data_IF_008296972270
#
_entry.id   IF_008296972270
#
_cell.length_a   1.000
_cell.length_b   1.000
_cell.length_c   1.000
_cell.angle_alpha   90.00
_cell.angle_beta   90.00
_cell.angle_gamma   90.00
#
_symmetry.space_group_name_H-M   'P 1'
#
loop_
_entity.id
_entity.type
_entity.pdbx_description
1 polymer ?
#
# COMPACT_ATOMS: atom_id res chain seq x y z
N UNK A 1 -15.57 21.52 -18.12
CA UNK A 1 -14.10 22.03 -18.77
C UNK A 1 -12.88 21.83 -17.68
N UNK A 2 -12.00 20.94 -17.40
CA UNK A 2 -11.32 20.24 -18.23
C UNK A 2 -11.58 18.56 -17.83
N UNK A 3 -11.40 17.42 -18.52
CA UNK A 3 -10.89 16.30 -18.45
C UNK A 3 -10.20 16.49 -19.77
N UNK A 4 -8.85 16.12 -19.46
CA UNK A 4 -7.72 15.62 -20.60
C UNK A 4 -6.25 15.67 -19.75
N UNK A 5 -6.55 15.58 -18.84
CA UNK A 5 -4.83 15.30 -19.03
C UNK A 5 -5.03 13.84 -18.13
N UNK A 6 -4.00 13.03 -18.64
CA UNK A 6 -3.67 11.41 -18.31
C UNK A 6 -3.58 11.39 -17.01
N UNK A 7 -4.18 10.56 -15.57
CA UNK A 7 -3.93 10.37 -14.75
C UNK A 7 -2.80 9.92 -14.66
N UNK A 8 -1.99 11.10 -13.85
CA UNK A 8 -0.43 10.85 -13.38
C UNK A 8 -0.57 9.86 -12.54
N UNK A 9 -0.29 8.27 -12.99
CA UNK A 9 -0.38 7.05 -11.38
C UNK A 9 0.37 7.58 -10.22
N UNK A 10 1.53 8.72 -10.30
CA UNK A 10 2.96 9.07 -9.35
C UNK A 10 2.16 10.67 -9.70
N UNK A 11 2.51 10.94 -8.66
CA UNK A 11 3.16 12.50 -7.77
C UNK A 11 4.67 12.61 -7.96
N UNK A 12 5.56 12.72 -8.52
CA UNK A 12 6.77 13.01 -8.52
C UNK A 12 7.12 13.95 -6.94
N UNK A 13 7.37 13.69 -5.90
CA UNK A 13 7.89 14.27 -4.12
C UNK A 13 9.69 13.94 -5.04
N UNK A 14 10.21 15.39 -4.67
CA UNK A 14 11.57 15.63 -4.76
C UNK A 14 12.28 15.31 -3.42
N UNK A 15 11.96 14.86 -2.34
CA UNK A 15 12.04 14.60 -1.00
C UNK A 15 11.57 13.37 -0.41
N UNK A 16 11.95 12.21 0.51
CA UNK A 16 11.63 11.17 0.97
C UNK A 16 10.16 11.34 1.97
N UNK A 17 9.56 10.89 2.05
CA UNK A 17 8.22 10.94 3.26
C UNK A 17 8.24 9.22 4.07
N UNK A 18 7.68 10.00 4.91
CA UNK A 18 7.28 8.64 6.00
C UNK A 18 5.74 8.62 5.78
N UNK A 19 4.90 7.53 4.71
CA UNK A 19 3.54 7.48 4.28
C UNK A 19 3.09 6.68 5.02
N UNK A 20 1.72 6.98 6.03
CA UNK A 20 0.93 6.42 6.40
C UNK A 20 -0.29 6.12 5.53
N UNK A 21 -1.03 5.12 6.13
CA UNK A 21 -2.21 4.89 5.54
C UNK A 21 -2.98 3.66 6.25
N UNK A 22 -3.27 4.22 7.62
CA UNK A 22 -4.33 2.77 8.45
C UNK A 22 -5.30 3.29 8.62
N UNK A 23 -6.04 1.75 8.57
CA UNK A 23 -7.74 1.77 8.53
C UNK A 23 -8.28 1.78 9.94
N UNK A 24 -9.40 3.02 10.67
CA UNK A 24 -9.57 3.40 11.30
C UNK A 24 -10.93 2.26 11.64
N UNK A 25 -11.43 1.74 10.95
CA UNK A 25 -12.60 0.55 11.14
C UNK A 25 -12.17 -0.46 11.39
N UNK A 26 -11.04 -1.27 11.29
CA UNK A 26 -10.73 -2.23 11.47
C UNK A 26 -10.22 -2.19 13.01
N UNK A 27 -9.43 -1.63 13.40
CA UNK A 27 -8.82 -1.16 14.41
C UNK A 27 -8.50 0.49 15.05
N UNK A 28 -8.49 1.03 15.68
CA UNK A 28 -8.49 2.52 16.36
C UNK A 28 -6.85 2.84 15.41
N UNK A 29 -6.87 3.29 14.30
CA UNK A 29 -6.08 3.49 13.12
C UNK A 29 -5.06 4.88 13.83
N UNK A 30 -5.88 5.74 14.64
CA UNK A 30 -5.18 6.73 15.57
C UNK A 30 -4.79 6.33 16.35
N UNK A 31 -4.71 5.34 17.45
CA UNK A 31 -3.93 5.00 18.76
C UNK A 31 -2.88 4.20 18.19
N UNK A 32 -2.63 3.78 16.67
CA UNK A 32 -1.32 3.10 15.90
C UNK A 32 -0.75 4.62 15.48
N UNK A 33 -1.28 5.92 15.03
CA UNK A 33 -0.64 6.68 14.62
C UNK A 33 -0.01 7.45 15.24
N UNK A 34 -0.89 7.82 16.84
CA UNK A 34 -0.21 8.38 17.20
C UNK A 34 0.87 8.00 18.20
N UNK A 35 1.40 6.26 18.12
CA UNK A 35 2.10 6.08 18.40
C UNK A 35 3.82 5.96 17.57
N UNK A 36 3.51 6.45 16.11
CA UNK A 36 4.36 6.62 15.17
C UNK A 36 4.95 7.86 15.79
N UNK A 37 3.76 9.09 16.34
CA UNK A 37 4.56 9.87 16.78
C UNK A 37 5.40 10.55 18.00
N UNK A 38 6.52 9.96 17.88
CA UNK A 38 7.69 9.86 19.20
C UNK A 38 8.86 10.43 18.71
N UNK A 39 9.16 11.10 20.23
CA UNK A 39 10.47 11.98 19.99
C UNK A 39 12.07 10.54 18.88
N UNK A 40 11.80 9.81 19.23
CA UNK A 40 12.62 8.74 18.58
C UNK A 40 12.02 8.55 17.33
N UNK A 41 11.05 8.42 16.57
CA UNK A 41 10.87 8.25 15.17
C UNK A 41 11.51 9.86 14.82
N UNK A 42 10.87 11.28 15.36
CA UNK A 42 11.48 11.90 14.78
C UNK A 42 12.69 12.31 14.82
N UNK A 43 13.71 11.80 15.78
CA UNK A 43 14.98 11.62 15.80
C UNK A 43 15.61 10.65 14.42
N UNK A 44 14.53 9.78 14.04
CA UNK A 44 15.15 8.76 12.58
C UNK A 44 15.09 9.56 11.47
N UNK A 45 13.34 10.37 11.79
CA UNK A 45 13.39 11.09 10.10
C UNK A 45 14.31 11.55 10.44
N UNK A 46 14.42 12.32 10.75
CA UNK A 46 15.87 13.47 10.84
C UNK A 46 17.27 13.08 10.25
N UNK A 47 17.44 12.06 11.05
CA UNK A 47 18.62 11.10 10.15
C UNK A 47 18.76 10.59 9.20
N UNK A 48 17.58 10.34 8.30
CA UNK A 48 16.99 9.81 7.18
C UNK A 48 16.67 10.73 6.22
N UNK A 49 16.86 12.26 6.99
CA UNK A 49 16.47 13.57 5.89
C UNK A 49 15.26 13.31 5.68
N UNK A 50 14.30 12.76 5.93
CA UNK A 50 13.13 13.21 5.93
C UNK A 50 12.51 14.12 6.27
N UNK A 51 11.86 14.75 5.76
CA UNK A 51 11.34 16.57 6.72
C UNK A 51 9.76 16.20 6.78
N UNK A 52 9.09 14.70 6.00
CA UNK A 52 7.28 15.11 5.52
C UNK A 52 7.10 13.55 6.31
N UNK A 53 5.86 14.04 6.65
CA UNK A 53 5.09 12.34 6.68
C UNK A 53 3.64 12.84 6.33
N UNK A 54 3.35 11.81 5.72
CA UNK A 54 2.23 11.99 4.65
C UNK A 54 1.18 11.19 4.73
N UNK A 55 -0.17 11.71 5.32
CA UNK A 55 -1.30 10.92 5.69
C UNK A 55 -2.31 10.72 4.57
N UNK A 56 -2.30 8.92 3.94
CA UNK A 56 -3.05 9.10 3.27
C UNK A 56 -4.53 8.87 3.49
N UNK A 57 -5.60 9.03 3.25
CA UNK A 57 -7.19 8.23 3.14
C UNK A 57 -7.24 7.59 2.31
N UNK A 58 -6.95 6.47 2.10
CA UNK A 58 -7.68 5.35 1.13
C UNK A 58 -9.30 5.09 1.09
N UNK A 59 -9.59 5.58 2.03
CA UNK A 59 -11.22 5.51 2.20
C UNK A 59 -12.09 5.94 3.30
N UNK A 60 -13.26 6.81 3.29
CA UNK A 60 -13.84 7.96 4.07
C UNK A 60 -13.47 7.68 5.66
N UNK A 61 -13.65 6.46 5.50
CA UNK A 61 -13.77 5.91 7.11
C UNK A 61 -12.36 6.18 7.93
N UNK A 62 -11.13 6.39 7.03
CA UNK A 62 -10.04 7.20 7.79
C UNK A 62 -10.26 8.49 8.05
N UNK A 63 -10.78 9.18 7.84
CA UNK A 63 -11.00 10.54 8.02
C UNK A 63 -11.19 10.68 9.58
N UNK A 64 -10.30 10.77 10.24
CA UNK A 64 -10.13 10.63 12.52
C UNK A 64 -9.92 11.87 12.37
N UNK A 65 -10.20 12.18 13.45
CA UNK A 65 -9.06 13.42 14.03
C UNK A 65 -8.23 13.60 14.52
N UNK A 66 -7.17 14.21 14.10
CA UNK A 66 -5.74 14.61 14.32
C UNK A 66 -5.28 15.37 14.99
N UNK A 67 -4.48 14.79 16.17
CA UNK A 67 -4.46 15.99 17.71
C UNK A 67 -3.93 17.39 17.43
N UNK A 68 -4.26 18.59 17.36
CA UNK A 68 -3.59 19.94 17.25
C UNK A 68 -1.93 19.66 18.09
N UNK A 69 -1.81 18.95 19.51
CA UNK A 69 -0.92 18.79 20.32
C UNK A 69 -0.34 17.47 18.97
N UNK A 70 -0.34 16.95 18.83
CA UNK A 70 0.66 16.05 18.28
C UNK A 70 1.27 16.82 17.03
N UNK A 71 0.31 17.76 16.30
CA UNK A 71 0.31 18.28 15.01
C UNK A 71 1.62 19.08 14.93
N UNK A 72 1.40 20.14 16.07
CA UNK A 72 2.33 20.97 16.70
C UNK A 72 3.68 20.64 17.54
N UNK A 73 3.46 19.37 17.64
CA UNK A 73 4.81 18.53 18.62
C UNK A 73 5.38 18.26 17.32
N UNK A 74 5.16 17.77 16.28
CA UNK A 74 5.86 17.35 14.27
C UNK A 74 6.22 18.42 14.10
N UNK A 75 5.69 19.65 14.24
CA UNK A 75 5.93 20.60 13.29
C UNK A 75 7.21 21.22 13.94
N UNK A 76 7.39 21.49 15.53
CA UNK A 76 8.76 21.98 16.50
C UNK A 76 9.51 21.21 16.18
N UNK A 77 8.99 19.64 15.64
CA UNK A 77 10.50 19.10 15.30
C UNK A 77 11.05 19.06 14.01
N UNK A 78 10.81 20.26 13.04
CA UNK A 78 10.92 20.20 11.69
C UNK A 78 10.21 19.24 10.95
N UNK A 79 9.46 18.64 10.90
CA UNK A 79 8.53 17.77 9.98
C UNK A 79 7.24 17.78 9.86
N UNK A 80 7.06 17.95 8.59
CA UNK A 80 5.77 18.75 7.89
C UNK A 80 4.87 17.47 7.92
N UNK A 81 3.37 17.69 8.14
CA UNK A 81 1.90 17.07 8.06
C UNK A 81 1.49 17.26 6.61
N UNK A 82 1.34 15.86 5.51
CA UNK A 82 0.65 16.41 4.48
C UNK A 82 -0.76 15.28 4.64
N UNK A 83 -2.03 16.22 4.63
CA UNK A 83 -3.30 14.92 4.56
C UNK A 83 -3.35 14.88 2.84
N UNK A 84 -3.74 13.95 2.43
CA UNK A 84 -3.82 13.30 0.96
C UNK A 84 -4.74 12.47 1.07
N UNK A 85 -5.89 13.15 0.17
CA UNK A 85 -7.22 12.52 0.26
C UNK A 85 -7.47 11.39 -1.18
N UNK A 86 -8.65 10.51 -0.88
CA UNK A 86 -8.82 9.55 -2.32
C UNK A 86 -9.30 10.35 -3.33
N UNK A 87 -9.81 11.48 -3.42
CA UNK A 87 -9.87 12.40 -4.49
C UNK A 87 -8.76 12.88 -5.13
N UNK A 88 -7.68 13.32 -4.32
CA UNK A 88 -6.62 14.12 -4.91
C UNK A 88 -5.37 12.61 -5.28
N UNK A 89 -5.82 11.76 -4.49
CA UNK A 89 -4.86 10.54 -5.63
C UNK A 89 -5.70 10.37 -6.87
N UNK A 90 -6.81 10.30 -7.39
CA UNK A 90 -7.00 10.15 -8.29
C UNK A 90 -6.84 11.50 -9.06
N UNK A 91 -7.05 12.48 -8.91
CA UNK A 91 -6.63 13.70 -9.75
C UNK A 91 -5.42 13.77 -9.66
N UNK A 92 -4.00 13.82 -9.05
CA UNK A 92 -2.87 14.14 -9.06
C UNK A 92 -2.03 13.33 -9.27
N UNK A 93 -2.08 11.74 -8.60
CA UNK A 93 -1.45 10.62 -8.56
C UNK A 93 -1.22 9.96 -7.25
N UNK A 94 -0.70 9.23 -7.07
CA UNK A 94 0.37 8.72 -5.38
C UNK A 94 1.41 9.28 -5.17
N UNK A 95 1.44 10.19 -3.92
CA UNK A 95 2.82 10.70 -3.65
C UNK A 95 4.05 9.82 -3.70
N UNK A 96 5.05 10.08 -4.27
CA UNK A 96 5.69 8.90 -4.89
C UNK A 96 6.95 10.18 -4.71
N UNK A 97 8.44 9.15 -3.85
CA UNK A 97 9.28 8.92 -3.69
C UNK A 97 10.27 8.11 -4.04
N UNK A 98 11.27 7.16 -4.13
CA UNK A 98 11.79 6.33 -4.13
C UNK A 98 12.46 5.83 -2.77
N UNK A 99 12.50 6.79 -2.35
CA UNK A 99 13.18 6.61 -0.94
C UNK A 99 12.31 7.20 0.17
N UNK A 100 11.40 7.36 -0.01
CA UNK A 100 9.72 7.10 0.97
C UNK A 100 9.87 5.95 1.29
N UNK A 101 9.40 6.18 3.06
CA UNK A 101 8.86 4.46 3.32
C UNK A 101 7.73 4.49 3.82
N UNK A 102 6.66 3.37 3.42
CA UNK A 102 5.36 3.14 4.04
C UNK A 102 4.61 2.52 4.98
N UNK A 103 4.08 3.04 5.48
CA UNK A 103 2.86 1.93 6.82
C UNK A 103 1.59 1.89 6.24
N UNK A 104 0.95 0.87 6.16
CA UNK A 104 0.23 0.96 5.80
C UNK A 104 -0.89 -0.56 5.88
N UNK A 105 -2.01 -0.83 6.13
CA UNK A 105 -3.38 -1.52 6.17
C UNK A 105 -3.60 -1.89 5.02
N UNK A 106 -4.21 -0.47 4.49
CA UNK A 106 -4.80 -0.68 3.15
C UNK A 106 -3.88 -1.55 1.69
N UNK A 107 -4.98 -2.51 1.48
CA UNK A 107 -3.99 -3.62 0.58
C UNK A 107 -3.81 -3.22 -0.66
N UNK A 108 -4.29 -1.46 -1.30
CA UNK A 108 -4.41 -0.89 -2.40
C UNK A 108 -2.97 -0.24 -2.28
N UNK A 109 -2.69 0.41 -1.26
CA UNK A 109 -1.38 0.99 -1.38
C UNK A 109 -0.49 0.04 -1.10
N UNK A 110 -0.63 -0.32 -0.20
CA UNK A 110 0.42 -2.01 -0.03
C UNK A 110 0.80 -2.60 -1.54
N UNK A 111 -0.02 -2.32 -2.50
CA UNK A 111 0.31 -3.27 -3.67
C UNK A 111 0.51 -2.34 -4.66
N UNK A 112 0.25 -1.09 -4.85
CA UNK A 112 0.63 0.26 -5.74
C UNK A 112 2.13 0.81 -5.43
N UNK A 113 2.36 0.56 -3.57
CA UNK A 113 3.72 0.94 -3.49
C UNK A 113 5.10 -0.37 -3.55
N UNK A 114 4.37 -0.98 -3.84
CA UNK A 114 5.33 -2.16 -4.05
C UNK A 114 5.75 -2.27 -5.66
N UNK A 115 4.53 -2.37 -6.19
CA UNK A 115 4.88 -2.31 -7.98
C UNK A 115 5.46 -0.78 -8.03
N UNK A 116 5.67 -0.05 -7.44
CA UNK A 116 6.58 1.47 -7.39
C UNK A 116 8.17 1.29 -6.87
N UNK A 117 8.24 -0.30 -6.15
CA UNK A 117 9.34 -0.52 -5.22
C UNK A 117 9.76 0.49 -4.55
N UNK A 118 8.75 1.18 -3.42
CA UNK A 118 8.95 1.28 -2.13
C UNK A 118 9.30 0.93 -1.21
N UNK A 119 9.94 0.92 -0.27
CA UNK A 119 10.20 0.12 0.91
C UNK A 119 8.73 -0.12 1.73
N UNK A 120 8.23 -0.86 2.83
CA UNK A 120 6.98 -0.23 3.89
C UNK A 120 6.82 -1.87 4.23
N UNK A 121 6.38 -1.71 5.18
CA UNK A 121 5.29 -2.75 5.95
C UNK A 121 3.69 -2.73 5.78
N UNK A 122 3.33 -3.95 5.57
CA UNK A 122 1.86 -3.98 5.56
C UNK A 122 1.44 -4.29 6.95
N UNK A 123 0.03 -4.03 7.82
CA UNK A 123 -0.47 -4.45 8.81
C UNK A 123 -1.71 -4.81 8.49
N UNK A 124 -1.94 -5.83 9.79
CA UNK A 124 -3.03 -6.78 9.43
C UNK A 124 -3.39 -6.85 11.70
N UNK A 125 -5.06 -6.56 11.12
CA UNK A 125 -5.50 -7.09 12.49
C UNK A 125 -5.99 -8.54 12.57
N UNK A 126 -6.90 -9.17 11.55
CA UNK A 126 -7.02 -10.61 11.19
C UNK A 126 -6.91 -10.93 10.10
N UNK A 127 -7.20 -12.19 9.92
CA UNK A 127 -6.67 -13.06 8.79
C UNK A 127 -6.94 -12.92 7.05
N UNK A 128 -7.93 -12.36 7.44
CA UNK A 128 -8.43 -11.92 6.00
C UNK A 128 -7.72 -10.48 5.69
N UNK A 129 -6.83 -9.84 6.32
CA UNK A 129 -6.25 -8.47 5.48
C UNK A 129 -5.16 -8.90 5.75
N UNK A 130 -4.70 -10.06 6.64
CA UNK A 130 -3.32 -11.31 6.37
C UNK A 130 -2.97 -11.40 4.75
N UNK A 131 -4.18 -12.42 4.71
CA UNK A 131 -3.81 -12.95 3.10
C UNK A 131 -4.12 -11.87 2.67
N UNK A 132 -4.39 -10.97 2.51
CA UNK A 132 -4.68 -10.12 1.25
C UNK A 132 -3.12 -9.22 0.99
N UNK A 133 -2.47 -8.74 2.03
CA UNK A 133 -1.26 -8.67 2.32
C UNK A 133 -0.22 -9.42 1.55
N UNK A 134 -0.53 -10.70 2.42
CA UNK A 134 0.32 -11.79 1.28
C UNK A 134 0.39 -12.38 -0.05
N UNK A 135 -1.02 -12.01 -0.07
CA UNK A 135 -1.12 -12.19 -1.88
C UNK A 135 -0.42 -10.96 -2.37
N UNK A 136 0.47 -10.19 -1.63
CA UNK A 136 1.04 -8.82 -2.25
C UNK A 136 2.30 -9.29 -2.80
N UNK A 137 2.79 -9.88 -1.36
CA UNK A 137 4.57 -10.86 -1.27
C UNK A 137 4.10 -11.88 -2.12
N UNK A 138 3.30 -12.98 -2.33
CA UNK A 138 3.48 -13.79 -3.60
C UNK A 138 3.88 -13.43 -5.12
N UNK A 139 2.72 -12.12 -4.89
CA UNK A 139 3.31 -11.57 -5.90
C UNK A 139 4.54 -11.04 -6.24
N UNK A 140 5.34 -11.04 -5.38
CA UNK A 140 6.84 -10.57 -5.49
C UNK A 140 7.15 -9.24 -4.89
N UNK A 141 6.41 -8.81 -3.97
CA UNK A 141 6.67 -7.70 -2.78
C UNK A 141 7.17 -7.92 -2.02
N UNK A 142 8.45 -6.60 -1.78
CA UNK A 142 9.19 -6.92 -0.54
C UNK A 142 8.31 -6.60 0.78
N UNK A 143 7.55 -6.46 0.89
CA UNK A 143 6.68 -5.68 2.23
C UNK A 143 6.68 -6.60 3.43
N UNK A 144 7.27 -6.38 4.38
CA UNK A 144 6.70 -7.18 6.05
C UNK A 144 5.31 -7.07 6.19
N UNK A 145 4.72 -8.13 6.64
CA UNK A 145 3.38 -8.39 7.42
C UNK A 145 3.55 -8.73 8.19
N UNK A 146 2.73 -7.60 9.54
CA UNK A 146 2.58 -7.49 11.15
C UNK A 146 1.58 -7.44 11.39
N UNK A 147 1.13 -8.19 12.60
CA UNK A 147 -0.07 -7.94 13.27
C UNK A 147 0.06 -6.37 14.01
N UNK A 148 -0.84 -5.72 13.74
CA UNK A 148 -1.27 -4.68 14.44
C UNK A 148 -0.50 -4.07 15.87
N UNK A 149 -0.81 -5.35 17.08
CA UNK A 149 -0.58 -5.64 18.29
C UNK A 149 1.53 -5.34 18.38
N UNK A 150 2.05 -5.88 16.93
CA UNK A 150 3.71 -5.95 17.02
C UNK A 150 3.87 -4.34 16.43
N UNK A 151 3.27 -3.57 16.04
CA UNK A 151 3.74 -2.64 15.55
C UNK A 151 4.54 -1.62 16.22
N UNK A 152 4.10 -1.59 17.43
CA UNK A 152 5.06 0.02 18.31
C UNK A 152 6.07 -0.90 18.29
N UNK A 153 6.58 -2.18 18.69
CA UNK A 153 7.87 -3.21 19.11
C UNK A 153 8.22 -3.24 17.88
N UNK A 154 8.02 -3.45 16.60
CA UNK A 154 8.68 -3.24 15.23
C UNK A 154 8.82 -1.89 15.24
N UNK A 155 8.64 -0.52 15.48
CA UNK A 155 8.82 0.78 15.34
C UNK A 155 10.37 0.78 15.53
N UNK A 156 10.42 0.19 16.97
CA UNK A 156 11.95 0.88 17.89
C UNK A 156 12.70 0.14 17.04
N UNK A 157 12.72 -1.10 16.20
CA UNK A 157 13.38 -1.96 15.80
C UNK A 157 13.66 -1.55 13.99
N UNK A 158 12.67 -1.08 13.39
CA UNK A 158 12.72 -1.00 11.29
C UNK A 158 13.14 0.34 10.92
N UNK A 159 12.51 1.23 12.26
CA UNK A 159 13.28 2.82 12.11
C UNK A 159 14.64 2.77 11.47
N UNK A 160 15.31 2.29 11.96
CA UNK A 160 16.86 1.55 11.44
C UNK A 160 16.82 1.19 9.87
N UNK A 161 16.33 1.50 9.22
CA UNK A 161 15.91 1.26 7.77
C UNK A 161 17.23 0.54 7.23
N UNK A 162 17.06 -0.85 6.92
CA UNK A 162 18.11 -1.12 6.00
C UNK A 162 17.73 -1.64 4.74
N UNK A 163 17.94 -0.71 3.94
CA UNK A 163 17.51 -0.46 2.43
C UNK A 163 17.99 -1.61 1.74
N UNK A 164 18.29 -2.61 1.98
CA UNK A 164 18.76 -3.53 1.58
C UNK A 164 17.94 -4.87 0.84
N UNK A 165 16.84 -5.34 1.09
CA UNK A 165 15.43 -5.91 0.58
C UNK A 165 14.94 -5.40 -0.29
N UNK A 166 15.47 -4.59 -1.60
CA UNK A 166 15.38 -4.41 -2.65
C UNK A 166 14.69 -5.83 -3.46
N UNK A 167 13.87 -6.28 -3.87
CA UNK A 167 12.69 -6.86 -4.78
C UNK A 167 13.15 -6.06 -6.00
N UNK A 168 13.37 -7.56 -6.93
CA UNK A 168 13.03 -7.02 -8.39
C UNK A 168 11.39 -6.81 -8.40
N UNK A 169 11.60 -5.40 -9.44
CA UNK A 169 10.28 -5.12 -9.90
C UNK A 169 9.79 -6.02 -10.94
N UNK A 170 10.69 -6.81 -11.50
CA UNK A 170 10.36 -7.46 -12.99
C UNK A 170 9.18 -8.85 -12.02
N UNK A 171 9.43 -9.05 -10.75
CA UNK A 171 8.47 -10.47 -10.12
C UNK A 171 7.10 -10.22 -10.61
N UNK A 172 6.64 -9.01 -10.12
CA UNK A 172 5.18 -8.56 -9.81
C UNK A 172 4.65 -8.13 -10.82
N UNK A 173 5.76 -7.39 -11.99
CA UNK A 173 5.05 -7.07 -13.51
C UNK A 173 5.53 -8.17 -14.39
N UNK A 174 6.00 -9.79 -13.93
CA UNK A 174 5.78 -10.88 -14.57
C UNK A 174 4.13 -11.66 -14.43
N UNK A 175 4.24 -11.66 -12.97
CA UNK A 175 2.68 -11.94 -12.90
C UNK A 175 1.45 -11.72 -12.87
N UNK A 176 1.60 -9.78 -13.41
CA UNK A 176 0.79 -9.36 -13.64
C UNK A 176 0.98 -9.88 -15.16
N UNK A 177 1.61 -10.05 -15.92
CA UNK A 177 1.77 -10.36 -17.78
C UNK A 177 1.31 -12.33 -17.70
N UNK A 178 1.37 -13.01 -16.39
CA UNK A 178 1.05 -14.36 -16.62
C UNK A 178 -0.36 -14.42 -16.62
N UNK A 179 -1.12 -13.89 -15.76
CA UNK A 179 -2.89 -13.54 -15.04
C UNK A 179 -2.94 -12.82 -16.17
N UNK A 180 -3.02 -11.87 -17.07
CA UNK A 180 -3.70 -11.41 -18.01
C UNK A 180 -3.17 -12.59 -19.38
N UNK A 181 -2.15 -12.65 -19.33
CA UNK A 181 -2.71 -14.31 -20.14
C UNK A 181 -2.94 -15.56 -20.01
N UNK A 182 -3.50 -15.63 -18.68
CA UNK A 182 -4.21 -16.67 -18.82
C UNK A 182 -5.57 -16.37 -18.81
N UNK A 183 -6.21 -15.01 -18.46
CA UNK A 183 -7.33 -14.20 -18.63
C UNK A 183 -7.95 -14.51 -20.18
N UNK A 184 -6.86 -14.18 -21.20
CA UNK A 184 -6.70 -14.24 -22.67
C UNK A 184 -7.55 -15.15 -23.08
N UNK A 185 -6.82 -16.21 -22.20
CA UNK A 185 -6.49 -17.63 -22.94
C UNK A 185 -8.29 -18.28 -21.92
N UNK A 186 -8.53 -17.65 -20.81
CA UNK A 186 -10.25 -18.25 -20.25
C UNK A 186 -11.36 -17.64 -21.62
N UNK A 187 -10.97 -16.16 -21.44
CA UNK A 187 -12.13 -15.60 -22.29
C UNK A 187 -12.05 -16.39 -23.81
N UNK A 188 -10.86 -16.49 -24.50
CA UNK A 188 -11.23 -17.21 -25.62
C UNK A 188 -11.26 -18.17 -26.10
N UNK A 189 -11.10 -18.94 -25.11
CA UNK A 189 -11.57 -20.59 -24.97
C UNK A 189 -13.37 -20.35 -24.79
N UNK A 190 -13.59 -19.64 -23.71
CA UNK A 190 -15.20 -19.30 -23.41
C UNK A 190 -16.33 -18.43 -24.62
N UNK A 191 -15.01 -17.86 -25.65
CA UNK A 191 -16.02 -17.68 -27.02
C UNK A 191 -15.89 -18.70 -27.99
N UNK A 192 -15.16 -19.41 -27.67
CA UNK A 192 -15.39 -20.71 -28.49
C UNK A 192 -16.51 -21.72 -28.74
N UNK A 193 -17.14 -21.74 -27.26
CA UNK A 193 -17.87 -23.07 -26.77
C UNK A 193 -19.38 -21.77 -27.17
N UNK A 194 -20.25 -22.21 -28.07
CA UNK A 194 -21.68 -21.50 -28.02
C UNK A 194 -21.98 -20.77 -26.96
N UNK A 195 -23.15 -20.09 -27.19
CA UNK A 195 -23.59 -18.89 -26.06
C UNK A 195 -24.40 -19.79 -25.80
N UNK A 196 -24.54 -20.79 -25.17
CA UNK A 196 -25.43 -21.39 -24.03
C UNK A 196 -24.89 -21.10 -22.63
N UNK A 197 -25.74 -20.46 -21.79
CA UNK A 197 -25.56 -19.97 -20.36
C UNK A 197 -23.96 -21.14 -20.20
N UNK A 198 -22.79 -21.27 -19.79
CA UNK A 198 -22.07 -21.88 -18.92
C UNK A 198 -22.22 -22.08 -17.64
N UNK A 199 -22.59 -23.38 -17.50
CA UNK A 199 -23.12 -23.45 -15.88
C UNK A 199 -21.89 -23.48 -15.14
N UNK A 200 -21.95 -22.83 -14.16
CA UNK A 200 -21.34 -22.85 -13.00
C UNK A 200 -19.81 -23.70 -12.78
N UNK A 201 -20.19 -25.23 -13.15
CA UNK A 201 -19.09 -26.15 -12.89
C UNK A 201 -18.69 -26.14 -14.11
N UNK A 202 -19.52 -25.65 -15.21
CA UNK A 202 -18.50 -25.69 -16.52
C UNK A 202 -17.32 -24.49 -16.37
N UNK A 203 -17.76 -23.33 -16.01
CA UNK A 203 -16.94 -22.41 -15.38
C UNK A 203 -15.42 -22.62 -14.22
N UNK A 204 -15.94 -23.68 -13.41
CA UNK A 204 -15.04 -24.25 -12.60
C UNK A 204 -14.25 -25.05 -12.81
N UNK A 205 -14.56 -26.12 -14.21
CA UNK A 205 -13.81 -26.97 -14.47
C UNK A 205 -12.44 -26.28 -15.49
N UNK A 206 -12.75 -25.41 -16.26
CA UNK A 206 -11.85 -24.35 -17.24
C UNK A 206 -11.21 -23.77 -15.94
N UNK A 207 -11.62 -23.14 -15.05
CA UNK A 207 -10.84 -22.31 -14.06
C UNK A 207 -9.54 -23.24 -13.27
N UNK A 208 -10.15 -24.73 -12.68
CA UNK A 208 -9.44 -25.75 -12.30
C UNK A 208 -8.53 -26.41 -12.99
N UNK A 209 -8.68 -26.58 -14.57
CA UNK A 209 -7.80 -26.99 -15.58
C UNK A 209 -6.82 -25.89 -15.10
N UNK A 210 -6.76 -24.69 -15.31
CA UNK A 210 -6.16 -23.60 -14.46
C UNK A 210 -4.92 -23.41 -13.54
N UNK A 211 -5.80 -23.58 -12.83
CA UNK A 211 -5.46 -23.45 -11.46
C UNK A 211 -4.47 -25.06 -10.59
N UNK A 212 -4.80 -26.44 -11.56
CA UNK A 212 -3.98 -27.39 -10.55
C UNK A 212 -2.49 -27.53 -12.04
N UNK A 213 -1.20 -26.40 -11.52
CA UNK A 213 0.07 -26.97 -11.28
C UNK A 213 0.66 -26.06 -10.38
#
# INVERSE_FOLDING_TARGET
MALNEPSMLVKNDDSPALILSLQSHLFEGQSLIKKIFTDGTFKELKNKKIKKIIIIEAAPEDNTPFSRETFNNTLANGIEIEFVTGNEILRRGIPFNSRSFVISSRYHINLIYSMLNVSGIAVYQNEYYRNKHKSVTEMGGAWSILNHDKLSEALDHWLPLDSENYTSPNNMINKAKEKKELFNKIIANAQNKDKKSISLESALAVINKFITK
#
